data_IF_840647477781
#
_entry.id   IF_840647477781
#
_cell.length_a   1.000
_cell.length_b   1.000
_cell.length_c   1.000
_cell.angle_alpha   90.00
_cell.angle_beta   90.00
_cell.angle_gamma   90.00
#
_symmetry.space_group_name_H-M   'P 1'
#
loop_
_entity.id
_entity.type
_entity.pdbx_description
1 polymer ?
#
# COMPACT_ATOMS: atom_id res chain seq x y z
N UNK A 1 -15.29 -12.62 15.79
CA UNK A 1 -15.45 -12.86 14.72
C UNK A 1 -14.93 -12.17 13.24
N UNK A 2 -14.90 -11.40 13.52
CA UNK A 2 -14.55 -10.07 12.54
C UNK A 2 -12.69 -9.78 12.13
N UNK A 3 -12.00 -10.61 12.86
CA UNK A 3 -10.66 -10.23 12.41
C UNK A 3 -9.86 -11.05 11.55
N UNK A 4 -11.03 -12.57 11.60
CA UNK A 4 -10.68 -13.85 10.10
C UNK A 4 -10.90 -12.76 9.36
N UNK A 5 -12.03 -12.02 8.74
CA UNK A 5 -12.64 -11.82 7.43
C UNK A 5 -11.66 -11.03 6.97
N UNK A 6 -11.03 -10.17 7.90
CA UNK A 6 -10.13 -8.53 7.32
C UNK A 6 -8.85 -9.57 6.86
N UNK A 7 -8.22 -10.45 7.26
CA UNK A 7 -7.05 -11.16 6.77
C UNK A 7 -7.06 -12.15 5.66
N UNK A 8 -8.74 -12.59 5.68
CA UNK A 8 -9.06 -13.56 4.42
C UNK A 8 -9.26 -12.44 3.07
N UNK A 9 -9.32 -10.94 3.22
CA UNK A 9 -9.99 -10.35 2.29
C UNK A 9 -8.83 -9.44 2.17
N UNK A 10 -7.73 -9.07 3.08
CA UNK A 10 -6.20 -8.56 2.10
C UNK A 10 -5.86 -9.46 1.75
N UNK A 11 -5.92 -10.79 2.01
CA UNK A 11 -5.51 -11.97 1.30
C UNK A 11 -5.99 -12.40 -0.12
N UNK A 12 -6.85 -11.94 0.04
CA UNK A 12 -7.98 -11.53 -1.35
C UNK A 12 -7.33 -10.87 -2.46
N UNK A 13 -7.53 -9.56 -2.31
CA UNK A 13 -6.87 -8.49 -2.47
C UNK A 13 -5.75 -8.77 -3.51
N UNK A 14 -4.39 -9.27 -2.52
CA UNK A 14 -2.81 -9.95 -2.74
C UNK A 14 -3.36 -10.41 -4.16
N UNK A 15 -4.25 -11.96 -3.85
CA UNK A 15 -4.12 -12.70 -4.77
C UNK A 15 -5.05 -12.44 -6.17
N UNK A 16 -5.89 -11.74 -6.33
CA UNK A 16 -6.56 -10.46 -7.00
C UNK A 16 -5.93 -10.05 -7.58
N UNK A 17 -4.83 -8.55 -7.19
CA UNK A 17 -3.93 -7.84 -8.08
C UNK A 17 -2.66 -8.88 -8.17
N UNK A 18 -2.05 -9.91 -7.65
CA UNK A 18 -1.35 -10.82 -8.18
C UNK A 18 -1.73 -11.43 -9.41
N UNK A 19 -2.69 -12.21 -9.39
CA UNK A 19 -3.66 -13.19 -10.83
C UNK A 19 -3.45 -12.23 -12.23
N UNK A 20 -4.40 -10.43 -11.25
CA UNK A 20 -4.51 -9.54 -12.69
C UNK A 20 -3.10 -9.28 -13.06
N UNK A 21 -1.95 -8.70 -12.45
CA UNK A 21 -0.87 -8.43 -13.28
C UNK A 21 -0.03 -9.19 -13.99
N UNK A 22 -0.14 -11.05 -13.47
CA UNK A 22 0.45 -11.51 -14.00
C UNK A 22 0.03 -12.18 -15.43
N UNK A 23 -1.75 -11.64 -15.55
CA UNK A 23 -2.23 -12.14 -16.68
C UNK A 23 -1.88 -10.81 -17.49
N UNK A 24 -1.67 -9.90 -16.68
CA UNK A 24 -1.92 -8.56 -18.16
C UNK A 24 -0.34 -8.72 -18.75
N UNK A 25 0.75 -9.50 -17.83
CA UNK A 25 2.21 -9.81 -18.11
C UNK A 25 1.92 -10.40 -19.35
N UNK A 26 1.55 -12.01 -19.31
CA UNK A 26 1.44 -12.85 -20.32
C UNK A 26 0.78 -12.47 -21.56
N UNK A 27 -0.53 -11.63 -21.26
CA UNK A 27 -1.04 -10.78 -22.49
C UNK A 27 -0.03 -9.63 -23.35
N UNK A 28 0.38 -9.05 -22.74
CA UNK A 28 1.34 -7.99 -23.13
C UNK A 28 2.68 -7.46 -22.81
N UNK A 29 3.51 -8.72 -22.80
CA UNK A 29 4.48 -8.73 -22.26
C UNK A 29 5.32 -7.12 -22.45
N UNK A 30 5.23 -6.75 -23.84
CA UNK A 30 5.63 -5.17 -23.88
C UNK A 30 5.35 -4.09 -23.45
N UNK A 31 3.94 -4.09 -22.33
CA UNK A 31 3.80 -3.40 -21.50
C UNK A 31 3.87 -3.98 -19.90
N UNK A 32 3.89 -4.73 -19.94
CA UNK A 32 4.42 -4.77 -18.59
C UNK A 32 5.23 -6.83 -18.44
N UNK A 33 6.73 -6.84 -18.32
CA UNK A 33 7.67 -7.69 -18.66
C UNK A 33 7.60 -7.99 -17.39
N UNK A 34 8.04 -9.84 -17.18
CA UNK A 34 7.54 -10.58 -16.34
C UNK A 34 8.48 -10.17 -14.81
N UNK A 35 9.26 -9.35 -14.88
CA UNK A 35 9.99 -8.87 -13.69
C UNK A 35 9.30 -7.88 -13.03
N UNK A 36 8.79 -6.97 -13.42
CA UNK A 36 7.76 -6.07 -13.14
C UNK A 36 6.31 -6.42 -12.37
N UNK A 37 5.98 -7.42 -12.67
CA UNK A 37 4.74 -7.84 -12.18
C UNK A 37 5.18 -8.25 -10.15
N UNK A 38 6.37 -8.65 -10.15
CA UNK A 38 6.35 -8.21 -8.40
C UNK A 38 6.03 -7.55 -7.81
N UNK A 39 7.22 -6.02 -8.13
CA UNK A 39 7.16 -4.84 -7.63
C UNK A 39 5.47 -3.93 -7.90
N UNK A 40 4.71 -4.56 -8.85
CA UNK A 40 3.48 -3.85 -9.58
C UNK A 40 2.69 -4.07 -8.48
N UNK A 41 2.55 -5.61 -7.63
CA UNK A 41 1.75 -5.80 -7.24
C UNK A 41 2.20 -5.88 -5.39
N UNK A 42 3.25 -5.66 -5.08
CA UNK A 42 3.85 -5.04 -4.12
C UNK A 42 3.15 -3.63 -3.67
N UNK A 43 3.20 -2.69 -4.81
CA UNK A 43 2.66 -1.49 -4.80
C UNK A 43 1.70 -1.48 -4.88
N UNK A 44 0.81 -1.61 -5.29
CA UNK A 44 -0.73 -1.98 -5.16
C UNK A 44 -1.53 -2.03 -4.27
N UNK A 45 -0.78 -3.10 -3.45
CA UNK A 45 -0.96 -3.83 -2.59
C UNK A 45 -0.37 -3.57 -0.92
N UNK A 46 0.45 -1.98 -1.43
CA UNK A 46 0.78 -1.18 -0.29
C UNK A 46 -0.03 0.18 -0.37
N UNK A 47 -0.77 -0.04 -1.33
CA UNK A 47 -2.25 1.38 -1.62
C UNK A 47 -3.38 0.49 -0.77
N UNK A 48 -3.62 -0.73 -0.85
CA UNK A 48 -4.92 -1.52 -0.57
C UNK A 48 -4.79 -1.17 1.42
N UNK A 49 -3.66 -1.22 1.57
CA UNK A 49 -2.97 -1.37 3.02
C UNK A 49 -3.45 0.39 3.95
N UNK A 50 -2.98 0.55 2.88
CA UNK A 50 -3.16 2.90 3.37
C UNK A 50 -5.10 2.99 2.86
N UNK A 51 -5.65 2.22 2.09
CA UNK A 51 -7.24 2.18 2.58
C UNK A 51 -7.78 1.84 3.82
N UNK A 52 -7.10 0.36 3.55
CA UNK A 52 -7.53 -0.11 4.78
C UNK A 52 -7.12 0.53 6.55
N UNK A 53 -6.00 1.48 6.11
CA UNK A 53 -5.76 2.00 7.61
C UNK A 53 -6.73 3.30 7.57
N UNK A 54 -7.67 3.76 6.95
CA UNK A 54 -8.74 4.34 7.00
C UNK A 54 -9.68 3.80 7.40
N UNK A 55 -9.99 2.86 6.77
CA UNK A 55 -11.56 2.06 7.23
C UNK A 55 -10.85 1.64 8.55
N UNK A 56 -9.76 1.24 9.23
CA UNK A 56 -10.09 0.79 10.38
C UNK A 56 -10.13 2.15 11.02
N UNK A 57 -9.35 3.10 11.02
CA UNK A 57 -9.77 4.84 11.67
C UNK A 57 -11.00 5.26 12.11
N UNK A 58 -12.03 4.70 10.42
CA UNK A 58 -13.36 4.91 10.57
C UNK A 58 -14.17 4.22 11.43
N UNK A 59 -13.99 2.74 11.74
CA UNK A 59 -14.70 1.91 12.54
C UNK A 59 -14.31 1.88 13.54
N UNK A 60 -13.42 2.68 14.44
CA UNK A 60 -13.31 2.72 15.94
C UNK A 60 -12.08 1.50 16.68
N UNK A 61 -10.53 1.27 16.12
CA UNK A 61 -10.42 -0.38 16.59
C UNK A 61 -10.65 -0.71 17.86
N UNK A 62 -10.98 -1.81 18.09
CA UNK A 62 -10.72 -2.50 19.23
C UNK A 62 -8.90 -2.71 19.96
N UNK A 63 -9.31 -2.50 21.30
CA UNK A 63 -7.92 -2.30 21.63
C UNK A 63 -6.59 -3.80 21.55
N UNK A 64 -7.05 -5.23 20.82
CA UNK A 64 -6.29 -5.97 20.33
C UNK A 64 -5.99 -5.47 18.61
N UNK A 65 -6.38 -4.69 18.07
CA UNK A 65 -6.47 -4.47 16.49
C UNK A 65 -4.95 -3.53 16.32
N UNK A 66 -4.25 -4.02 15.60
CA UNK A 66 -3.13 -3.31 14.87
C UNK A 66 -3.90 -1.86 14.40
N UNK A 67 -2.84 -0.91 15.28
CA UNK A 67 -3.08 0.44 15.25
C UNK A 67 -3.49 1.22 13.65
N UNK A 68 -4.14 1.87 12.74
CA UNK A 68 -4.58 2.31 11.89
C UNK A 68 -3.34 2.75 11.30
N UNK A 69 -2.53 3.72 12.50
CA UNK A 69 -1.34 4.29 11.98
C UNK A 69 -0.21 3.56 11.66
N UNK A 70 -0.14 2.36 11.83
CA UNK A 70 0.88 1.01 11.64
C UNK A 70 0.64 0.32 10.36
N UNK A 71 -0.19 0.45 10.26
CA UNK A 71 -1.28 -0.32 8.73
C UNK A 71 -0.78 0.47 7.86
N UNK A 72 -1.25 1.47 8.14
CA UNK A 72 -0.61 2.87 7.12
C UNK A 72 0.63 2.78 6.98
N UNK A 73 1.15 2.92 7.84
CA UNK A 73 2.67 3.63 7.75
C UNK A 73 3.68 1.88 6.92
N UNK A 74 3.17 0.78 6.96
CA UNK A 74 3.45 -0.36 6.46
C UNK A 74 3.12 -0.49 4.73
N UNK A 75 1.51 0.59 4.12
CA UNK A 75 0.92 0.20 3.09
C UNK A 75 2.06 1.47 2.33
N UNK A 76 2.34 2.56 3.12
CA UNK A 76 3.31 3.66 2.39
C UNK A 76 5.00 2.90 2.29
N UNK A 77 5.35 2.21 2.97
CA UNK A 77 6.50 1.37 3.12
C UNK A 77 6.59 0.25 1.88
N UNK A 78 5.48 -0.26 1.15
CA UNK A 78 5.33 -1.23 0.46
C UNK A 78 5.14 -0.32 -0.90
N UNK A 79 4.39 0.71 -0.85
CA UNK A 79 4.60 1.44 -2.28
C UNK A 79 5.85 2.30 -2.37
N UNK A 80 6.54 2.33 -1.56
CA UNK A 80 7.79 2.99 -1.99
C UNK A 80 8.76 1.54 -2.35
N UNK A 81 8.52 0.99 -1.82
CA UNK A 81 9.27 -0.26 -2.36
C UNK A 81 9.03 -0.80 -3.45
N UNK A 82 7.91 -0.62 -4.08
CA UNK A 82 7.67 -0.89 -5.39
C UNK A 82 7.33 -0.05 -6.35
N UNK A 83 7.86 0.99 -6.01
CA UNK A 83 8.00 1.81 -6.95
C UNK A 83 9.52 2.31 -7.22
N UNK A 84 10.19 1.94 -5.86
CA UNK A 84 11.91 1.85 -6.31
C UNK A 84 12.43 0.57 -7.08
N UNK A 85 11.55 -0.31 -6.96
CA UNK A 85 11.88 -1.24 -7.67
C UNK A 85 11.53 -1.35 -9.13
N UNK A 86 9.94 -0.99 -9.24
CA UNK A 86 10.00 -0.50 -10.90
C UNK A 86 10.63 0.83 -11.30
N UNK A 87 11.09 1.29 -10.86
CA UNK A 87 11.78 2.75 -11.19
C UNK A 87 13.06 3.35 -10.67
N UNK A 88 14.20 2.20 -10.70
CA UNK A 88 15.61 2.29 -10.43
C UNK A 88 16.28 2.98 -10.60
N UNK A 89 16.08 3.59 -11.76
CA UNK A 89 16.89 5.18 -11.65
C UNK A 89 16.21 6.53 -11.36
N UNK A 90 14.81 6.40 -11.06
CA UNK A 90 14.34 7.63 -10.54
C UNK A 90 14.39 7.70 -8.87
N UNK A 91 15.33 6.61 -8.28
CA UNK A 91 14.71 6.44 -6.30
C UNK A 91 15.33 7.44 -5.84
N UNK A 92 15.81 8.35 -6.03
CA UNK A 92 15.64 10.07 -5.64
C UNK A 92 14.08 10.44 -5.57
N UNK A 93 13.96 10.72 -6.92
CA UNK A 93 12.41 11.28 -7.11
C UNK A 93 11.09 10.64 -6.63
N UNK A 94 11.30 9.06 -6.10
CA UNK A 94 10.55 7.93 -5.39
C UNK A 94 10.40 8.63 -4.05
N UNK A 95 11.87 8.80 -3.13
CA UNK A 95 12.21 8.83 -2.16
C UNK A 95 11.85 10.59 -1.82
N UNK A 96 11.59 11.26 -2.30
CA UNK A 96 11.37 12.64 -2.15
C UNK A 96 9.98 12.40 -2.38
N UNK A 97 9.25 11.88 -2.91
CA UNK A 97 7.60 11.76 -3.13
C UNK A 97 7.05 11.05 -1.52
N UNK A 98 7.65 10.15 -1.36
CA UNK A 98 7.55 9.82 0.17
C UNK A 98 7.66 10.18 1.21
N UNK A 99 8.67 11.40 1.49
CA UNK A 99 8.87 11.92 2.62
C UNK A 99 7.75 12.95 2.61
N UNK A 100 7.35 13.72 1.21
CA UNK A 100 6.29 14.44 1.00
C UNK A 100 5.21 14.22 1.53
N UNK A 101 4.89 12.99 0.76
CA UNK A 101 3.66 12.11 1.58
C UNK A 101 3.44 12.12 3.35
N UNK A 102 4.54 11.66 3.52
CA UNK A 102 4.77 11.40 5.03
C UNK A 102 4.94 12.25 5.59
N UNK A 103 5.69 13.82 5.27
CA UNK A 103 5.35 14.84 5.64
C UNK A 103 3.73 15.75 5.56
N UNK A 104 3.16 15.56 4.94
CA UNK A 104 1.69 16.22 4.80
C UNK A 104 0.74 14.95 5.53
N UNK A 105 1.41 14.00 5.84
CA UNK A 105 0.33 13.25 6.82
C UNK A 105 0.75 13.61 7.59
N UNK A 106 1.75 13.88 8.53
CA UNK A 106 2.54 14.83 9.74
C UNK A 106 1.65 15.92 9.87
N UNK A 107 1.95 16.58 9.19
CA UNK A 107 1.21 18.48 8.96
C UNK A 107 -0.48 17.91 9.43
N UNK A 108 -1.26 17.33 8.49
CA UNK A 108 -2.52 17.27 8.38
C UNK A 108 -2.58 16.71 10.06
N UNK A 109 -2.24 15.48 10.42
CA UNK A 109 -2.27 14.72 11.93
C UNK A 109 -2.13 16.01 12.98
N UNK A 110 -1.30 17.10 13.09
CA UNK A 110 -1.02 18.29 13.40
C UNK A 110 -2.25 18.87 13.32
N UNK A 111 -2.89 19.39 12.51
CA UNK A 111 -4.07 19.94 12.48
C UNK A 111 -5.25 19.10 13.02
N UNK A 112 -5.20 17.73 12.85
CA UNK A 112 -6.60 17.35 13.19
C UNK A 112 -5.99 17.12 15.06
N UNK A 113 -5.00 17.13 15.65
CA UNK A 113 -4.90 17.03 16.75
C UNK A 113 -5.43 18.18 17.58
N UNK A 114 -5.66 19.41 17.03
CA UNK A 114 -5.94 21.10 17.30
C UNK A 114 -7.45 21.43 17.44
N UNK A 115 -8.24 20.28 16.67
CA UNK A 115 -9.51 20.93 16.41
C UNK A 115 -9.98 19.30 17.01
#
# INVERSE_FOLDING_TARGET
MMKRLWNSLSAGVFLVTLAVSAIVSVVNPNLLPLGSVVPLTIFVFGLWLIVLAFIKRALGPSVYESPPLMVGGWGILLVGIGLMWLYPSSWLLIMAILILIVGLIAIVYSFMKRA
#
